data_IF_847250829567
#
_entry.id   IF_847250829567
#
_cell.length_a   1.000
_cell.length_b   1.000
_cell.length_c   1.000
_cell.angle_alpha   90.00
_cell.angle_beta   90.00
_cell.angle_gamma   90.00
#
_symmetry.space_group_name_H-M   'P 1'
#
loop_
_entity.id
_entity.type
_entity.pdbx_description
1 polymer ?
#
# COMPACT_ATOMS: atom_id res chain seq x y z
N UNK A 1 -9.00 -6.48 16.75
CA UNK A 1 -9.61 -7.08 15.79
C UNK A 1 -8.76 -8.02 15.23
N UNK A 2 -8.79 -9.03 15.56
CA UNK A 2 -7.88 -9.96 14.78
C UNK A 2 -7.83 -9.92 13.72
N UNK A 3 -6.98 -9.55 12.17
CA UNK A 3 -7.13 -9.76 11.08
C UNK A 3 -6.85 -11.10 10.79
N UNK A 4 -6.59 -12.10 11.38
CA UNK A 4 -5.95 -13.56 11.39
C UNK A 4 -7.46 -14.59 11.04
N UNK A 5 -8.72 -13.56 11.19
CA UNK A 5 -9.76 -14.68 11.03
C UNK A 5 -10.40 -14.09 9.36
N UNK A 6 -9.89 -12.73 9.21
CA UNK A 6 -10.50 -12.28 7.60
C UNK A 6 -10.05 -13.18 6.65
N UNK A 7 -11.15 -13.16 5.60
CA UNK A 7 -11.19 -13.95 4.24
C UNK A 7 -10.15 -13.36 3.45
N UNK A 8 -9.51 -14.36 2.47
CA UNK A 8 -7.88 -13.96 1.82
C UNK A 8 -9.08 -13.01 0.98
N UNK A 9 -10.06 -13.13 0.20
CA UNK A 9 -10.92 -12.23 -0.68
C UNK A 9 -11.27 -10.52 -0.35
N UNK A 10 -11.02 -10.74 1.43
CA UNK A 10 -11.21 -9.11 2.01
C UNK A 10 -10.03 -8.58 1.91
N UNK A 11 -8.97 -9.58 2.86
CA UNK A 11 -7.71 -8.41 2.48
C UNK A 11 -7.04 -7.61 1.80
N UNK A 12 -7.32 -9.19 0.28
CA UNK A 12 -7.20 -8.36 -1.01
C UNK A 12 -7.99 -7.21 -1.66
N UNK A 13 -9.35 -7.25 -1.33
CA UNK A 13 -9.76 -5.69 -1.41
C UNK A 13 -9.53 -4.67 -0.57
N UNK A 14 -9.27 -5.04 1.03
CA UNK A 14 -8.71 -3.56 1.90
C UNK A 14 -7.61 -3.53 1.42
N UNK A 15 -6.55 -4.19 0.97
CA UNK A 15 -5.06 -3.84 0.80
C UNK A 15 -5.08 -2.92 -0.81
N UNK A 16 -5.84 -3.69 -1.76
CA UNK A 16 -6.17 -2.76 -2.98
C UNK A 16 -6.84 -1.22 -2.55
N UNK A 17 -7.86 -1.16 -1.48
CA UNK A 17 -8.41 -0.40 -1.16
C UNK A 17 -6.74 1.17 -0.76
N UNK A 18 -6.36 0.42 -0.11
CA UNK A 18 -5.01 1.68 0.91
C UNK A 18 -4.75 1.88 -0.43
N UNK A 19 -4.26 0.72 -1.34
CA UNK A 19 -3.33 1.25 -2.45
C UNK A 19 -3.74 2.07 -3.23
N UNK A 20 -5.18 2.08 -3.51
CA UNK A 20 -5.67 3.17 -4.71
C UNK A 20 -5.50 4.67 -3.80
N UNK A 21 -5.78 4.49 -2.62
CA UNK A 21 -6.08 5.87 -1.63
C UNK A 21 -5.02 6.36 -1.65
N UNK A 22 -4.07 5.55 -1.29
CA UNK A 22 -2.46 5.91 -1.37
C UNK A 22 -1.91 6.69 -2.87
N UNK A 23 -2.18 5.90 -4.17
CA UNK A 23 -2.32 6.41 -5.53
C UNK A 23 -2.79 8.06 -5.71
N UNK A 24 -4.28 7.90 -4.77
CA UNK A 24 -4.97 9.51 -4.73
C UNK A 24 -4.51 10.76 -4.52
N UNK A 25 -3.79 10.29 -2.99
CA UNK A 25 -3.77 10.58 -2.19
C UNK A 25 -2.32 11.23 -2.50
N UNK A 26 -0.91 10.63 -2.93
CA UNK A 26 0.14 11.26 -3.55
C UNK A 26 0.08 11.85 -4.83
N UNK A 27 -1.31 11.85 -5.92
CA UNK A 27 -1.60 12.50 -6.91
C UNK A 27 -2.12 14.08 -6.67
N UNK A 28 -2.87 14.23 -5.07
CA UNK A 28 -3.26 15.56 -4.91
C UNK A 28 -2.00 15.83 -4.34
N UNK A 29 -1.39 15.37 -3.56
CA UNK A 29 0.16 16.21 -3.01
C UNK A 29 0.80 16.91 -4.06
N UNK A 30 1.24 15.89 -5.35
CA UNK A 30 2.18 16.43 -6.51
C UNK A 30 1.06 17.78 -7.04
N UNK A 31 0.33 17.61 -7.24
CA UNK A 31 -0.70 18.36 -8.19
C UNK A 31 -0.39 20.31 -7.08
N UNK A 32 -0.74 19.99 -5.88
CA UNK A 32 -0.59 20.92 -4.78
C UNK A 32 0.79 21.45 -4.68
N UNK A 33 1.70 20.17 -5.09
CA UNK A 33 3.07 21.23 -4.94
C UNK A 33 3.69 21.65 -6.61
N UNK A 34 3.12 21.11 -7.43
CA UNK A 34 3.07 22.23 -9.14
C UNK A 34 2.37 23.57 -8.47
N UNK A 35 0.56 24.04 -7.83
CA UNK A 35 0.56 24.75 -8.00
C UNK A 35 1.03 26.03 -6.76
N UNK A 36 1.68 25.39 -5.69
CA UNK A 36 2.56 26.34 -4.87
C UNK A 36 3.76 26.86 -5.35
N UNK A 37 4.48 26.28 -6.79
CA UNK A 37 5.40 26.80 -7.22
C UNK A 37 4.82 27.76 -8.74
N UNK A 38 3.73 27.38 -8.94
CA UNK A 38 3.23 28.39 -9.79
C UNK A 38 2.73 29.97 -9.52
N UNK A 39 1.87 29.66 -8.05
CA UNK A 39 1.55 30.64 -7.47
C UNK A 39 2.01 31.42 -6.29
N UNK A 40 3.37 31.20 -5.99
CA UNK A 40 4.24 31.31 -4.71
C UNK A 40 3.40 31.95 -3.48
N UNK A 41 1.75 31.09 -3.07
CA UNK A 41 1.63 31.25 -2.26
C UNK A 41 1.71 29.89 -1.08
N UNK A 42 1.66 30.71 0.40
CA UNK A 42 2.14 29.85 1.31
C UNK A 42 1.06 28.83 1.41
N UNK A 43 1.65 27.55 1.91
CA UNK A 43 0.17 26.39 2.23
C UNK A 43 -0.52 26.73 3.27
N UNK A 44 -1.57 26.21 3.10
CA UNK A 44 -2.64 25.74 4.16
C UNK A 44 -2.42 23.99 4.06
N UNK A 45 -1.54 23.18 4.96
CA UNK A 45 -1.13 21.86 5.16
C UNK A 45 -2.48 21.32 5.24
N UNK A 46 -3.01 20.22 4.22
CA UNK A 46 -3.69 19.29 4.09
C UNK A 46 -3.13 18.00 4.79
N UNK A 47 -3.42 18.46 6.37
CA UNK A 47 -2.21 17.17 7.18
C UNK A 47 -2.92 15.98 6.67
N UNK A 48 -4.25 15.34 6.28
CA UNK A 48 -4.74 14.39 6.32
C UNK A 48 -3.96 13.54 5.22
N UNK A 49 -3.89 14.14 4.20
CA UNK A 49 -3.16 13.38 2.98
C UNK A 49 -1.72 13.23 3.41
N UNK A 50 -1.04 13.86 3.77
CA UNK A 50 0.61 13.48 4.65
C UNK A 50 0.47 12.46 5.49
N UNK A 51 -0.30 12.74 6.42
CA UNK A 51 -0.74 11.36 7.63
C UNK A 51 -0.38 10.03 7.05
N UNK A 52 -1.78 10.36 5.94
CA UNK A 52 -2.09 9.02 5.12
C UNK A 52 -0.62 8.20 4.51
N UNK A 53 -0.09 9.46 3.29
CA UNK A 53 0.91 8.83 2.64
C UNK A 53 1.98 7.91 3.85
N UNK A 54 2.21 8.56 4.95
CA UNK A 54 3.69 8.71 5.84
C UNK A 54 3.08 7.25 6.82
N UNK A 55 1.63 7.19 6.93
CA UNK A 55 1.18 5.86 7.50
C UNK A 55 1.44 4.49 6.51
N UNK A 56 1.34 4.67 5.14
CA UNK A 56 1.53 3.75 4.16
C UNK A 56 2.57 3.36 4.18
N UNK A 57 3.73 4.16 4.18
CA UNK A 57 5.18 4.34 3.78
C UNK A 57 5.85 3.31 5.77
N UNK A 58 5.38 3.84 6.59
CA UNK A 58 5.36 3.07 8.04
C UNK A 58 4.61 1.65 7.67
N UNK A 59 3.94 1.55 7.06
CA UNK A 59 3.55 -0.10 7.23
C UNK A 59 4.59 -0.68 6.55
N UNK A 60 4.98 -0.25 5.40
CA UNK A 60 6.03 -0.77 4.52
C UNK A 60 7.15 -1.06 5.25
N UNK A 61 7.74 -0.63 6.00
CA UNK A 61 8.81 -0.45 7.06
C UNK A 61 8.77 -1.24 7.57
N UNK A 62 7.81 -2.09 8.23
CA UNK A 62 7.48 -3.14 8.95
C UNK A 62 7.51 -4.65 8.83
N UNK A 63 7.01 -4.77 7.14
CA UNK A 63 7.57 -5.65 6.17
C UNK A 63 8.79 -6.22 5.92
N UNK A 64 9.28 -7.64 5.78
CA UNK A 64 10.33 -8.20 5.35
C UNK A 64 10.58 -7.73 4.09
N UNK A 65 11.30 -7.84 3.55
CA UNK A 65 11.35 -7.71 2.03
C UNK A 65 10.91 -8.60 0.71
N UNK A 66 10.61 -9.65 1.20
CA UNK A 66 9.98 -10.54 0.75
C UNK A 66 8.84 -10.20 0.85
N UNK A 67 7.83 -9.81 2.00
CA UNK A 67 6.52 -9.18 1.96
C UNK A 67 6.35 -8.13 1.60
N UNK A 68 7.06 -7.25 1.38
CA UNK A 68 7.24 -5.79 0.48
C UNK A 68 7.21 -5.80 -0.91
N UNK A 69 7.93 -6.69 -1.05
CA UNK A 69 7.80 -7.22 -2.70
C UNK A 69 6.66 -7.63 -3.62
N UNK A 70 6.02 -8.57 -2.47
CA UNK A 70 4.73 -8.98 -2.65
C UNK A 70 3.68 -8.12 -2.78
N UNK A 71 3.70 -7.15 -1.59
CA UNK A 71 2.48 -6.37 -1.75
C UNK A 71 2.73 -5.24 -2.56
N UNK A 72 4.11 -4.62 -2.90
CA UNK A 72 4.56 -3.77 -3.97
C UNK A 72 3.91 -4.51 -5.60
N UNK A 73 4.32 -5.57 -5.70
CA UNK A 73 3.97 -6.17 -6.94
C UNK A 73 2.93 -6.14 -7.32
N UNK A 74 1.82 -6.97 -6.14
CA UNK A 74 0.90 -7.51 -6.72
C UNK A 74 -0.61 -5.88 -6.23
N UNK A 75 -0.29 -4.67 -5.60
CA UNK A 75 -0.92 -3.62 -5.25
C UNK A 75 -0.39 -2.59 -5.57
N UNK A 76 0.64 -2.02 -5.62
CA UNK A 76 1.27 -0.45 -5.80
C UNK A 76 2.09 -0.23 -6.96
N UNK A 77 2.54 -1.42 -7.54
CA UNK A 77 3.18 -1.51 -9.05
C UNK A 77 2.34 -2.13 -9.79
N UNK A 78 2.19 -1.41 -11.40
CA UNK A 78 1.58 -2.96 -12.54
C UNK A 78 2.23 -3.77 -12.75
N UNK A 79 3.30 -4.82 -11.90
CA UNK A 79 3.85 -5.48 -12.08
C UNK A 79 3.09 -6.65 -13.29
N UNK A 80 3.54 -7.13 -14.41
CA UNK A 80 3.17 -8.00 -15.19
C UNK A 80 2.53 -9.20 -14.34
N UNK A 81 1.71 -9.61 -15.32
CA UNK A 81 0.48 -10.56 -14.85
C UNK A 81 1.19 -11.91 -14.75
N UNK A 82 1.34 -12.50 -12.93
CA UNK A 82 1.71 -13.75 -13.18
C UNK A 82 3.50 -13.80 -12.57
N UNK A 83 4.30 -12.56 -12.02
CA UNK A 83 5.39 -12.05 -12.40
C UNK A 83 5.99 -13.51 -11.04
N UNK A 84 5.13 -14.02 -10.23
CA UNK A 84 5.56 -15.11 -9.51
C UNK A 84 5.54 -16.27 -9.81
N UNK A 85 4.95 -17.02 -11.24
CA UNK A 85 4.98 -18.02 -11.71
C UNK A 85 6.67 -18.90 -11.93
N UNK A 86 7.69 -18.09 -11.98
CA UNK A 86 9.44 -18.30 -11.70
C UNK A 86 9.76 -18.43 -10.85
N UNK A 87 9.21 -17.57 -9.29
CA UNK A 87 9.80 -17.98 -8.30
C UNK A 87 9.15 -19.04 -7.45
N UNK A 88 7.79 -19.11 -7.21
CA UNK A 88 6.95 -19.36 -6.39
C UNK A 88 5.56 -20.67 -7.23
N UNK A 89 5.51 -21.78 -6.70
CA UNK A 89 4.53 -22.29 -6.82
C UNK A 89 3.20 -21.88 -6.11
N UNK A 90 1.90 -22.01 -6.95
CA UNK A 90 0.65 -21.57 -6.67
C UNK A 90 0.25 -21.40 -5.43
N UNK A 91 0.31 -22.54 -4.57
CA UNK A 91 -0.04 -22.75 -3.33
C UNK A 91 0.99 -21.56 -2.55
N UNK A 92 2.16 -21.53 -2.74
CA UNK A 92 3.26 -21.16 -1.48
C UNK A 92 3.08 -19.45 -2.12
N UNK A 93 2.97 -18.99 -3.40
CA UNK A 93 2.58 -17.80 -3.55
C UNK A 93 1.19 -16.98 -2.69
N UNK A 94 0.39 -17.87 -2.92
CA UNK A 94 -1.11 -17.20 -2.27
C UNK A 94 -0.86 -17.65 -1.04
N UNK A 95 0.09 -18.67 -0.10
CA UNK A 95 0.22 -18.49 1.67
C UNK A 95 0.41 -16.97 1.61
N UNK A 96 2.33 -16.89 0.89
CA UNK A 96 2.93 -16.15 1.29
C UNK A 96 2.22 -14.20 0.77
N UNK A 97 1.32 -14.33 0.10
CA UNK A 97 0.46 -12.95 -0.06
C UNK A 97 -0.36 -12.86 0.61
N UNK A 98 -1.14 -13.94 1.06
CA UNK A 98 -1.94 -14.29 2.09
C UNK A 98 -1.53 -13.31 3.44
N UNK A 99 -0.29 -13.71 4.26
CA UNK A 99 0.79 -13.59 4.90
C UNK A 99 0.99 -11.88 4.91
N UNK A 100 1.79 -11.88 3.92
CA UNK A 100 1.99 -9.90 3.39
C UNK A 100 0.82 -9.26 3.65
N UNK A 101 -0.13 -9.64 2.99
CA UNK A 101 -1.83 -8.65 3.31
C UNK A 101 -1.69 -8.51 4.66
N UNK A 102 -1.79 -9.31 5.59
CA UNK A 102 -2.02 -9.66 7.02
C UNK A 102 -1.38 -8.41 7.55
N UNK A 103 -0.05 -9.08 7.74
CA UNK A 103 1.15 -8.37 8.29
C UNK A 103 1.06 -6.48 7.61
N UNK A 104 0.78 -6.29 6.46
CA UNK A 104 0.80 -5.14 5.94
C UNK A 104 -0.51 -4.22 6.86
N UNK A 105 -1.77 -4.81 6.42
CA UNK A 105 -3.35 -4.17 6.74
C UNK A 105 -2.59 -4.37 8.45
N UNK A 106 -2.25 -4.95 9.37
CA UNK A 106 -2.07 -4.89 10.91
C UNK A 106 -1.36 -3.78 10.87
N UNK A 107 -0.11 -3.38 10.26
CA UNK A 107 0.67 -2.51 10.50
C UNK A 107 0.08 -0.65 10.07
N UNK A 108 -0.99 -1.08 8.92
CA UNK A 108 -0.98 0.03 8.38
C UNK A 108 -2.37 0.48 9.38
N UNK A 109 -3.09 -0.42 10.09
CA UNK A 109 -4.28 -0.18 10.80
C UNK A 109 -4.22 0.45 12.39
N UNK A 110 -3.28 -0.31 13.22
CA UNK A 110 -2.87 -0.11 14.32
C UNK A 110 -1.83 0.45 14.58
N UNK A 111 -1.14 1.56 13.80
CA UNK A 111 -0.49 2.55 14.19
C UNK A 111 -1.35 3.62 14.24
#
# INVERSE_FOLDING_TARGET
MTLSKVSFKDLSAMTERVARRYFLARKVAQLKADRLISEQLQEVSDTTCDIYLTKVLEAFETLTEKERNLINNEFFFQSYQGWWKTIYTTSTFYRYKKLAMLHFLEAFYHV
#
